data_IF_598469380243
#
_entry.id   IF_598469380243
#
_cell.length_a   1.000
_cell.length_b   1.000
_cell.length_c   1.000
_cell.angle_alpha   90.00
_cell.angle_beta   90.00
_cell.angle_gamma   90.00
#
_symmetry.space_group_name_H-M   'P 1'
#
loop_
_entity.id
_entity.type
_entity.pdbx_description
1 polymer ?
#
# COMPACT_ATOMS: atom_id res chain seq x y z
N UNK A 1 -13.52 -16.72 -9.95
CA UNK A 1 -13.17 -16.03 -8.51
C UNK A 1 -14.76 -15.97 -7.91
N UNK A 2 -14.72 -16.79 -6.68
CA UNK A 2 -16.08 -16.04 -6.37
C UNK A 2 -16.31 -14.79 -5.58
N UNK A 3 -17.38 -14.41 -4.98
CA UNK A 3 -17.44 -13.23 -4.54
C UNK A 3 -17.13 -12.98 -2.87
N UNK A 4 -16.25 -14.06 -2.52
CA UNK A 4 -15.35 -13.81 -1.06
C UNK A 4 -14.13 -12.95 -1.21
N UNK A 5 -13.86 -12.40 -2.35
CA UNK A 5 -12.42 -11.80 -1.85
C UNK A 5 -12.61 -10.33 -2.17
N UNK A 6 -14.11 -9.83 -1.96
CA UNK A 6 -14.11 -8.39 -1.97
C UNK A 6 -14.09 -8.04 -0.78
N UNK A 7 -14.07 -8.16 0.52
CA UNK A 7 -14.34 -8.10 1.99
C UNK A 7 -12.99 -7.54 2.94
N UNK A 8 -12.25 -8.53 2.34
CA UNK A 8 -10.97 -8.19 2.91
C UNK A 8 -9.59 -6.81 2.22
N UNK A 9 -10.67 -6.30 1.44
CA UNK A 9 -10.41 -5.30 0.69
C UNK A 9 -10.12 -3.76 1.04
N UNK A 10 -11.27 -3.74 2.04
CA UNK A 10 -11.55 -2.62 2.78
C UNK A 10 -10.96 -2.01 4.08
N UNK A 11 -10.03 -0.97 4.27
CA UNK A 11 -9.54 -0.60 5.92
C UNK A 11 -10.89 -0.02 6.40
N UNK A 12 -10.58 -0.83 7.84
CA UNK A 12 -11.44 -0.54 8.71
C UNK A 12 -10.35 0.26 9.90
N UNK A 13 -11.27 0.80 10.71
CA UNK A 13 -10.51 1.74 12.04
C UNK A 13 -10.33 0.42 12.91
N UNK A 14 -9.15 0.25 12.91
CA UNK A 14 -8.62 -0.70 14.13
C UNK A 14 -7.81 0.12 14.96
N UNK A 15 -8.71 0.10 16.34
CA UNK A 15 -7.58 1.16 16.79
C UNK A 15 -6.15 0.46 17.69
N UNK A 16 -4.80 1.23 17.57
CA UNK A 16 -3.77 0.45 17.91
C UNK A 16 -3.39 0.20 19.24
N UNK A 17 -3.44 -1.52 19.69
CA UNK A 17 -2.68 -1.50 20.83
C UNK A 17 -2.49 -3.10 21.00
N UNK A 18 -1.18 -3.34 20.54
CA UNK A 18 -0.63 -4.77 20.74
C UNK A 18 -0.50 -4.91 21.83
N UNK A 19 -1.50 -4.64 23.18
CA UNK A 19 -1.53 -5.20 24.75
C UNK A 19 -3.34 -4.92 24.82
N UNK A 20 -3.69 -6.39 24.63
CA UNK A 20 -5.23 -6.72 25.19
C UNK A 20 -5.49 -5.81 26.59
N UNK A 21 -5.61 -4.96 26.32
CA UNK A 21 -6.39 -3.80 27.53
C UNK A 21 -7.71 -4.49 28.38
N UNK A 22 -7.35 -5.29 29.41
CA UNK A 22 -8.67 -6.17 29.96
C UNK A 22 -10.11 -5.56 30.39
N UNK A 23 -10.28 -4.37 29.75
CA UNK A 23 -11.28 -2.95 29.80
C UNK A 23 -12.15 -2.73 28.70
N UNK A 24 -10.94 -2.76 27.37
CA UNK A 24 -11.71 -2.57 26.22
C UNK A 24 -13.10 -3.33 25.72
N UNK A 25 -13.73 -2.47 25.35
CA UNK A 25 -15.61 -3.70 24.73
C UNK A 25 -14.75 -3.70 23.43
N UNK A 26 -15.13 -4.86 23.15
CA UNK A 26 -14.70 -5.20 21.42
C UNK A 26 -16.17 -5.17 20.74
N UNK A 27 -15.84 -4.18 19.98
CA UNK A 27 -16.79 -3.68 19.10
C UNK A 27 -17.50 -4.77 17.97
N UNK A 28 -18.75 -4.35 17.18
CA UNK A 28 -19.20 -4.92 16.03
C UNK A 28 -18.27 -5.39 15.03
N UNK A 29 -17.56 -3.99 15.03
CA UNK A 29 -16.61 -4.28 13.66
C UNK A 29 -15.63 -4.66 13.45
N UNK A 30 -15.11 -5.22 14.98
CA UNK A 30 -14.06 -5.78 15.63
C UNK A 30 -14.54 -7.34 15.50
N UNK A 31 -15.61 -7.43 16.06
CA UNK A 31 -15.90 -9.11 15.74
C UNK A 31 -16.30 -9.38 14.44
N UNK A 32 -16.58 -8.64 13.25
CA UNK A 32 -16.76 -8.72 11.93
C UNK A 32 -15.69 -8.96 10.64
N UNK A 33 -14.43 -7.66 11.38
CA UNK A 33 -13.45 -8.04 10.83
C UNK A 33 -12.39 -9.64 11.67
N UNK A 34 -12.35 -10.27 12.59
CA UNK A 34 -12.68 -11.54 12.88
C UNK A 34 -12.75 -12.68 12.51
N UNK A 35 -13.98 -12.52 12.15
CA UNK A 35 -15.06 -13.60 11.44
C UNK A 35 -14.63 -13.51 9.74
N UNK A 36 -13.77 -12.30 8.85
CA UNK A 36 -13.73 -12.31 7.82
C UNK A 36 -12.49 -13.10 8.16
N UNK A 37 -11.63 -12.59 8.91
CA UNK A 37 -10.07 -13.64 8.91
C UNK A 37 -10.39 -14.85 8.73
N UNK A 38 -11.39 -15.35 9.96
CA UNK A 38 -11.84 -16.63 10.37
C UNK A 38 -11.82 -17.16 9.35
N UNK A 39 -13.01 -16.80 8.25
CA UNK A 39 -13.75 -17.69 7.47
C UNK A 39 -12.50 -18.01 6.29
N UNK A 40 -11.74 -16.77 6.16
CA UNK A 40 -10.00 -16.90 5.26
C UNK A 40 -9.52 -17.89 5.59
N UNK A 41 -9.06 -18.05 6.34
CA UNK A 41 -7.66 -18.75 7.30
C UNK A 41 -8.64 -19.89 7.27
N UNK A 42 -9.37 -20.53 7.20
CA UNK A 42 -10.30 -21.62 7.32
C UNK A 42 -10.62 -22.10 6.01
N UNK A 43 -10.72 -20.93 5.24
CA UNK A 43 -11.66 -21.53 3.84
C UNK A 43 -12.87 -21.62 4.18
N UNK A 44 -13.78 -21.28 5.35
CA UNK A 44 -15.38 -21.71 5.30
C UNK A 44 -16.08 -21.25 4.40
N UNK A 45 -17.27 -22.44 4.60
CA UNK A 45 -18.09 -21.81 3.24
C UNK A 45 -19.19 -20.61 3.90
N UNK A 46 -19.69 -19.88 3.11
CA UNK A 46 -20.55 -19.12 3.70
C UNK A 46 -21.76 -19.31 4.60
N UNK A 47 -22.33 -20.88 4.28
CA UNK A 47 -23.73 -21.59 5.21
C UNK A 47 -22.74 -22.07 6.07
N UNK A 48 -21.32 -21.79 6.38
CA UNK A 48 -20.87 -22.53 7.61
C UNK A 48 -20.70 -20.87 9.04
N UNK A 49 -20.11 -19.76 8.26
CA UNK A 49 -19.92 -18.59 8.69
C UNK A 49 -21.35 -18.06 9.13
N UNK A 50 -23.10 -18.40 8.28
CA UNK A 50 -24.24 -18.09 8.39
C UNK A 50 -24.28 -19.04 9.85
N UNK A 51 -23.78 -20.22 10.16
CA UNK A 51 -24.33 -20.98 11.11
C UNK A 51 -23.32 -20.42 12.35
N UNK A 52 -22.42 -20.24 12.41
CA UNK A 52 -21.41 -19.58 13.43
C UNK A 52 -22.24 -18.18 13.93
N UNK A 53 -22.65 -17.15 13.36
CA UNK A 53 -22.93 -15.70 13.30
C UNK A 53 -24.35 -15.98 14.11
N UNK A 54 -25.17 -17.42 13.71
CA UNK A 54 -26.70 -17.46 14.69
C UNK A 54 -26.12 -18.49 16.19
N UNK A 55 -24.59 -18.79 15.93
CA UNK A 55 -24.39 -19.87 17.27
C UNK A 55 -23.79 -18.56 17.86
N UNK A 56 -23.85 -17.29 18.20
CA UNK A 56 -23.01 -16.02 18.45
C UNK A 56 -24.02 -15.51 19.47
N UNK A 57 -24.96 -16.56 20.36
CA UNK A 57 -25.96 -15.83 21.56
C UNK A 57 -25.68 -15.04 22.09
N UNK A 58 -24.58 -14.90 22.63
CA UNK A 58 -24.10 -14.05 23.87
C UNK A 58 -23.46 -13.11 23.70
N UNK A 59 -22.99 -12.20 22.64
CA UNK A 59 -22.44 -11.10 22.21
C UNK A 59 -24.09 -10.30 22.04
N UNK A 60 -23.82 -9.19 22.65
CA UNK A 60 -25.36 -8.46 22.47
C UNK A 60 -25.61 -7.77 21.09
N UNK A 61 -27.24 -8.82 21.33
CA UNK A 61 -27.47 -9.00 19.95
C UNK A 61 -27.44 -7.50 18.56
N UNK A 62 -27.26 -5.89 19.56
CA UNK A 62 -27.43 -4.87 18.44
C UNK A 62 -26.20 -4.68 17.97
N UNK A 63 -24.95 -5.96 17.56
CA UNK A 63 -23.78 -5.32 17.28
C UNK A 63 -23.27 -6.39 16.20
N UNK A 64 -23.54 -7.40 16.03
CA UNK A 64 -23.10 -7.78 14.34
C UNK A 64 -24.70 -8.44 13.55
N UNK A 65 -24.14 -8.43 12.47
CA UNK A 65 -25.32 -9.02 11.27
C UNK A 65 -25.63 -10.64 11.76
N UNK A 66 -26.92 -11.09 11.34
CA UNK A 66 -26.79 -12.41 11.46
C UNK A 66 -26.68 -13.61 10.32
N UNK A 67 -26.14 -12.67 8.96
CA UNK A 67 -25.65 -13.19 7.96
C UNK A 67 -24.76 -12.82 7.05
N UNK A 68 -23.69 -13.62 5.95
CA UNK A 68 -22.57 -12.72 5.67
C UNK A 68 -22.76 -11.50 4.49
N UNK A 69 -23.79 -11.66 4.00
CA UNK A 69 -24.65 -10.82 3.06
C UNK A 69 -24.77 -9.28 4.09
N UNK A 70 -25.21 -9.54 5.14
CA UNK A 70 -25.54 -8.26 6.12
C UNK A 70 -24.17 -7.71 7.07
N UNK A 71 -23.32 -8.57 6.94
CA UNK A 71 -21.97 -8.61 8.08
C UNK A 71 -21.01 -7.95 6.21
N UNK A 72 -21.21 -8.21 5.14
CA UNK A 72 -20.75 -7.21 4.09
C UNK A 72 -21.09 -6.06 4.09
N UNK A 73 -22.38 -5.86 4.03
CA UNK A 73 -22.76 -4.62 4.07
C UNK A 73 -22.81 -3.67 5.32
N UNK A 74 -22.36 -4.06 6.25
CA UNK A 74 -21.71 -3.50 7.77
C UNK A 74 -20.23 -3.10 7.17
N UNK A 75 -19.60 -4.13 7.13
CA UNK A 75 -18.21 -3.44 6.42
C UNK A 75 -18.33 -2.69 5.24
N UNK A 76 -19.15 -2.49 4.17
CA UNK A 76 -18.87 -1.81 2.82
C UNK A 76 -19.60 -0.15 3.58
N UNK A 77 -20.23 -0.09 4.53
CA UNK A 77 -20.79 1.03 5.22
C UNK A 77 -20.05 1.28 6.06
N UNK A 78 -19.14 1.47 6.32
CA UNK A 78 -18.35 1.53 7.58
C UNK A 78 -16.87 1.98 7.08
N UNK A 79 -17.01 1.58 5.65
CA UNK A 79 -15.78 1.84 4.78
C UNK A 79 -15.08 3.00 4.89
N UNK A 80 -13.71 3.03 5.29
CA UNK A 80 -13.00 4.40 5.30
C UNK A 80 -12.46 4.62 3.96
N UNK A 81 -12.55 4.24 3.26
CA UNK A 81 -11.59 4.08 1.91
C UNK A 81 -12.34 3.31 0.37
N UNK A 82 -12.35 3.91 -0.82
CA UNK A 82 -13.04 3.28 -1.59
C UNK A 82 -12.56 1.52 -1.52
N UNK A 83 -13.19 1.05 -2.56
CA UNK A 83 -12.75 -0.32 -2.44
C UNK A 83 -11.40 -0.49 -3.99
N UNK A 84 -10.42 -1.05 -3.49
CA UNK A 84 -9.04 -1.14 -4.88
C UNK A 84 -9.54 -1.73 -5.87
N UNK A 85 -8.79 -1.13 -7.23
CA UNK A 85 -9.12 -1.36 -8.36
C UNK A 85 -8.01 -2.55 -8.81
N UNK A 86 -9.08 -3.60 -9.15
CA UNK A 86 -8.07 -4.68 -9.85
C UNK A 86 -7.52 -4.45 -10.98
N UNK A 87 -6.29 -4.82 -11.17
CA UNK A 87 -5.99 -4.46 -13.10
C UNK A 87 -5.56 -5.85 -13.34
N UNK A 88 -6.07 -6.68 -14.22
CA UNK A 88 -5.54 -8.01 -14.79
C UNK A 88 -4.39 -8.21 -16.31
N UNK A 89 -3.69 -8.85 -16.12
CA UNK A 89 -2.40 -9.16 -17.17
C UNK A 89 -2.91 -10.53 -17.45
N UNK A 90 -2.86 -10.45 -18.80
CA UNK A 90 -2.65 -11.55 -19.39
C UNK A 90 -1.44 -11.90 -19.49
N UNK A 91 -1.49 -13.27 -19.04
CA UNK A 91 -0.13 -13.78 -19.15
C UNK A 91 0.38 -14.85 -20.54
N UNK A 92 -0.48 -14.78 -21.43
CA UNK A 92 0.04 -15.12 -22.93
C UNK A 92 0.47 -14.08 -23.65
N UNK A 93 -0.21 -12.47 -23.67
CA UNK A 93 0.52 -11.59 -24.31
C UNK A 93 1.38 -10.09 -23.56
N UNK A 94 1.08 -10.39 -22.02
CA UNK A 94 1.96 -9.92 -21.57
C UNK A 94 0.65 -8.11 -20.83
N UNK A 95 -0.41 -7.99 -21.58
CA UNK A 95 -1.40 -6.60 -21.82
C UNK A 95 -2.06 -6.72 -20.62
N UNK A 96 -2.23 -6.33 -20.28
CA UNK A 96 -3.52 -5.54 -19.48
C UNK A 96 -4.98 -5.75 -20.15
N UNK A 97 -5.77 -6.47 -19.30
CA UNK A 97 -7.33 -6.94 -19.79
C UNK A 97 -8.30 -5.85 -18.72
N UNK A 98 -8.98 -5.70 -19.82
CA UNK A 98 -10.55 -5.17 -18.59
C UNK A 98 -11.58 -6.57 -18.02
N UNK A 99 -11.26 -7.80 -19.07
CA UNK A 99 -11.97 -8.35 -18.34
C UNK A 99 -11.70 -9.89 -17.05
N UNK A 100 -11.61 -10.62 -16.67
CA UNK A 100 -10.68 -11.66 -15.79
C UNK A 100 -11.53 -13.23 -16.27
N UNK A 101 -12.02 -12.88 -17.58
CA UNK A 101 -12.66 -14.20 -18.03
C UNK A 101 -11.91 -14.53 -19.47
N UNK A 102 -11.88 -13.02 -20.46
CA UNK A 102 -10.44 -13.54 -21.47
C UNK A 102 -10.24 -12.10 -21.41
N UNK A 103 -8.76 -12.37 -22.14
CA UNK A 103 -8.00 -11.68 -22.63
C UNK A 103 -8.85 -10.33 -23.69
N UNK A 104 -8.96 -9.16 -23.10
CA UNK A 104 -9.10 -8.00 -24.64
C UNK A 104 -8.44 -7.57 -25.37
N UNK A 105 -7.03 -8.09 -24.99
CA UNK A 105 -6.04 -7.68 -26.26
C UNK A 105 -5.99 -8.83 -27.30
N UNK A 106 -5.75 -10.32 -27.15
CA UNK A 106 -5.65 -11.43 -27.61
C UNK A 106 -6.47 -12.41 -27.71
N UNK A 107 -8.01 -12.20 -27.00
CA UNK A 107 -8.91 -13.64 -27.05
C UNK A 107 -8.65 -14.70 -26.20
N UNK A 108 -7.51 -14.50 -25.69
CA UNK A 108 -6.76 -15.53 -24.66
C UNK A 108 -7.55 -15.86 -23.37
N UNK A 109 -8.44 -17.69 -23.43
CA UNK A 109 -9.36 -17.38 -22.27
C UNK A 109 -8.38 -17.63 -20.92
N UNK A 110 -9.14 -17.51 -20.04
CA UNK A 110 -8.78 -17.50 -18.49
C UNK A 110 -9.22 -19.21 -17.97
N UNK A 111 -8.66 -19.99 -18.09
CA UNK A 111 -9.21 -21.39 -17.89
C UNK A 111 -8.81 -21.29 -16.31
N UNK A 112 -7.99 -20.82 -15.50
CA UNK A 112 -6.83 -21.38 -14.43
C UNK A 112 -7.03 -19.96 -13.51
N UNK A 113 -6.00 -20.16 -12.35
CA UNK A 113 -5.62 -18.62 -11.70
C UNK A 113 -4.13 -18.48 -12.42
N UNK A 114 -3.37 -18.97 -13.03
CA UNK A 114 -1.93 -19.15 -13.84
C UNK A 114 -2.30 -18.36 -15.10
N UNK A 115 -3.51 -18.11 -15.74
CA UNK A 115 -3.58 -17.93 -16.85
C UNK A 115 -3.59 -16.16 -16.94
N UNK A 116 -3.97 -15.75 -15.47
CA UNK A 116 -3.78 -14.20 -15.36
C UNK A 116 -3.38 -13.33 -14.20
N UNK A 117 -2.85 -13.10 -14.08
CA UNK A 117 -1.97 -11.98 -12.67
C UNK A 117 -2.94 -10.90 -12.64
N UNK A 118 -3.38 -10.29 -11.42
CA UNK A 118 -4.43 -9.58 -10.71
C UNK A 118 -3.50 -8.90 -9.45
N UNK A 119 -3.38 -7.62 -9.69
CA UNK A 119 -2.40 -6.68 -8.96
C UNK A 119 -3.65 -5.43 -8.64
N UNK A 120 -3.79 -5.09 -6.92
CA UNK A 120 -4.63 -4.15 -6.65
C UNK A 120 -4.09 -3.20 -6.22
N UNK A 121 -4.62 -1.98 -6.94
CA UNK A 121 -4.04 -0.31 -6.49
C UNK A 121 -5.28 0.48 -6.27
N UNK A 122 -5.02 1.13 -4.50
CA UNK A 122 -5.84 1.26 -3.38
C UNK A 122 -5.71 2.88 -3.66
N UNK A 123 -6.86 4.21 -3.63
CA UNK A 123 -7.16 5.41 -3.47
C UNK A 123 -5.64 5.91 -2.22
N UNK A 124 -4.94 6.60 -3.00
CA UNK A 124 -4.24 7.65 -2.33
C UNK A 124 -4.44 8.78 -1.30
N UNK A 125 -5.53 9.28 -2.32
CA UNK A 125 -6.35 10.67 -1.73
C UNK A 125 -7.31 10.32 -0.74
N UNK A 126 -8.23 9.19 -0.70
CA UNK A 126 -8.77 8.87 0.10
C UNK A 126 -7.79 8.59 2.00
N UNK A 127 -6.79 7.68 1.76
CA UNK A 127 -6.20 7.71 2.57
C UNK A 127 -5.31 9.15 2.98
N UNK A 128 -4.79 9.74 2.10
CA UNK A 128 -4.44 10.93 2.85
C UNK A 128 -5.40 11.96 3.57
N UNK A 129 -6.67 11.62 3.08
CA UNK A 129 -7.76 12.65 3.43
C UNK A 129 -7.83 12.62 5.45
N UNK A 130 -7.68 11.07 5.44
CA UNK A 130 -7.63 10.92 6.61
C UNK A 130 -6.65 10.80 7.40
N UNK A 131 -5.87 10.77 7.21
CA UNK A 131 -4.17 10.73 7.83
C UNK A 131 -3.80 12.14 7.85
N UNK A 132 -4.00 13.30 6.96
CA UNK A 132 -3.96 14.45 6.87
C UNK A 132 -5.07 15.07 8.25
N UNK A 133 -6.22 14.78 7.97
CA UNK A 133 -7.31 14.72 9.32
C UNK A 133 -6.73 14.05 10.82
N UNK A 134 -6.41 13.41 10.68
CA UNK A 134 -5.85 13.09 12.01
C UNK A 134 -4.45 13.47 12.68
N UNK A 135 -3.69 13.92 11.44
CA UNK A 135 -2.29 14.38 12.15
C UNK A 135 -1.89 16.00 11.98
N UNK A 136 -3.45 16.49 11.36
CA UNK A 136 -3.22 17.73 11.15
C UNK A 136 -2.61 18.75 12.25
N UNK A 137 -2.96 18.84 13.57
CA UNK A 137 -2.09 19.29 14.95
C UNK A 137 -0.81 19.20 15.08
N UNK A 138 0.11 17.62 14.45
CA UNK A 138 1.41 17.58 14.73
C UNK A 138 1.74 18.16 13.24
N UNK A 139 1.40 18.17 12.26
CA UNK A 139 2.07 18.24 10.97
C UNK A 139 2.77 19.84 11.01
N UNK A 140 3.87 20.03 10.84
CA UNK A 140 4.34 21.39 10.53
C UNK A 140 4.60 21.47 9.43
N UNK A 141 3.75 22.23 8.33
CA UNK A 141 3.17 22.78 7.74
C UNK A 141 3.82 24.28 7.02
N UNK A 142 4.18 25.04 8.15
CA UNK A 142 4.69 26.12 8.16
C UNK A 142 6.51 25.95 8.10
N UNK A 143 6.80 24.74 8.22
CA UNK A 143 8.48 24.50 8.42
C UNK A 143 9.10 25.67 8.10
N UNK A 144 9.78 26.44 7.90
CA UNK A 144 11.00 27.41 7.04
C UNK A 144 12.11 26.23 7.31
N UNK A 145 12.75 26.12 6.54
CA UNK A 145 13.79 25.30 6.23
C UNK A 145 15.21 26.02 6.23
N UNK A 146 16.02 25.82 7.20
CA UNK A 146 17.53 26.19 7.64
C UNK A 146 18.72 25.98 6.28
N UNK A 147 19.40 25.96 5.93
CA UNK A 147 20.98 25.76 5.22
C UNK A 147 21.38 24.89 6.46
N UNK A 148 21.38 25.48 7.91
CA UNK A 148 22.91 25.10 8.68
C UNK A 148 22.43 23.74 9.27
N UNK A 149 21.11 22.95 8.94
CA UNK A 149 21.14 21.50 10.12
C UNK A 149 20.74 20.75 9.60
N UNK A 150 20.43 19.68 9.11
CA UNK A 150 19.55 18.56 8.33
C UNK A 150 19.32 17.67 9.59
N UNK A 151 18.49 17.92 9.90
CA UNK A 151 17.81 17.01 11.25
C UNK A 151 16.61 16.18 10.57
N UNK A 152 15.70 15.88 9.33
CA UNK A 152 14.77 15.32 9.15
C UNK A 152 14.56 15.96 7.42
N UNK A 153 14.10 14.59 6.40
CA UNK A 153 13.17 15.08 5.11
C UNK A 153 13.64 16.15 4.52
N UNK A 154 12.48 16.75 5.47
CA UNK A 154 11.91 17.86 5.21
C UNK A 154 12.89 19.21 5.29
N UNK A 155 14.40 19.34 6.21
CA UNK A 155 15.02 19.83 5.56
C UNK A 155 16.38 19.85 4.36
N UNK A 156 16.10 18.85 3.75
CA UNK A 156 16.34 18.40 2.38
C UNK A 156 16.26 19.55 1.02
N UNK A 157 17.21 19.78 0.47
CA UNK A 157 17.41 20.04 -0.89
C UNK A 157 15.88 19.87 -1.76
N UNK A 158 15.51 19.29 -1.77
CA UNK A 158 14.36 18.80 -2.71
C UNK A 158 13.17 19.54 -1.85
N UNK A 159 13.03 18.79 -0.70
CA UNK A 159 11.73 19.78 -0.05
C UNK A 159 11.85 21.50 0.05
N UNK A 160 13.17 21.84 -0.30
CA UNK A 160 13.37 23.46 -0.27
C UNK A 160 12.57 23.91 -1.79
N UNK A 161 13.46 22.99 -2.85
CA UNK A 161 12.86 23.67 -3.88
C UNK A 161 11.33 23.68 -4.11
N UNK A 162 10.55 22.65 -3.87
CA UNK A 162 8.98 22.51 -3.43
C UNK A 162 8.49 23.95 -2.75
N UNK A 163 9.07 24.38 -1.37
CA UNK A 163 8.96 25.63 -1.00
C UNK A 163 9.04 26.28 -1.68
N UNK A 164 10.25 26.51 -2.64
CA UNK A 164 10.34 27.82 -3.60
C UNK A 164 9.24 28.13 -4.75
N UNK A 165 8.63 26.64 -4.97
CA UNK A 165 7.96 26.39 -6.35
C UNK A 165 6.72 26.97 -6.16
N UNK A 166 6.52 26.17 -4.74
CA UNK A 166 4.83 26.17 -4.66
C UNK A 166 4.32 27.34 -3.06
N UNK A 167 3.86 28.33 -3.73
CA UNK A 167 3.24 29.09 -2.64
C UNK A 167 2.12 28.84 -1.99
N UNK A 168 1.34 27.81 -2.66
CA UNK A 168 0.37 27.31 -1.93
C UNK A 168 0.73 26.30 -0.79
N UNK A 169 -0.08 25.96 0.27
CA UNK A 169 -0.21 24.72 0.96
C UNK A 169 0.34 23.73 0.61
N UNK A 170 1.49 22.95 1.31
CA UNK A 170 1.48 21.73 0.33
C UNK A 170 2.09 20.53 1.53
N UNK A 171 2.53 19.54 0.99
CA UNK A 171 2.77 18.35 1.69
C UNK A 171 3.57 17.16 1.21
N UNK A 172 4.75 16.73 1.57
CA UNK A 172 5.54 16.32 0.93
C UNK A 172 5.23 14.62 1.09
N UNK A 173 5.54 13.61 -0.04
CA UNK A 173 5.48 12.00 0.52
C UNK A 173 7.09 11.35 0.26
N UNK A 174 7.34 10.18 0.77
CA UNK A 174 8.16 9.30 0.45
C UNK A 174 7.58 8.32 0.09
N UNK A 175 8.21 7.28 -0.61
CA UNK A 175 7.84 5.80 -1.28
C UNK A 175 8.85 5.00 -0.75
N UNK A 176 8.19 3.89 -0.80
CA UNK A 176 8.68 2.48 -0.83
C UNK A 176 8.24 1.46 -1.28
N UNK A 177 9.16 0.59 -2.32
CA UNK A 177 8.63 -0.71 -3.06
C UNK A 177 9.41 -1.53 -2.96
N UNK A 178 9.34 -2.65 -2.05
CA UNK A 178 10.08 -3.89 -2.21
C UNK A 178 9.34 -4.84 -2.05
N UNK A 179 10.35 -6.36 -1.95
CA UNK A 179 9.30 -7.87 -2.34
C UNK A 179 9.33 -7.91 -0.75
N UNK A 180 8.24 -8.15 0.17
CA UNK A 180 8.81 -8.49 1.30
C UNK A 180 8.10 -10.29 1.72
N UNK A 181 8.24 -10.96 2.51
CA UNK A 181 7.90 -12.35 2.59
C UNK A 181 7.28 -11.98 3.92
N UNK A 182 5.95 -13.29 3.48
CA UNK A 182 4.81 -12.88 4.18
C UNK A 182 4.99 -14.06 6.16
N UNK A 183 5.76 -15.25 5.65
CA UNK A 183 6.38 -15.81 7.06
C UNK A 183 7.92 -15.94 6.49
N UNK A 184 8.71 -16.23 7.61
CA UNK A 184 9.85 -16.52 7.64
C UNK A 184 9.87 -18.45 6.89
N UNK A 185 10.85 -18.05 6.13
CA UNK A 185 10.86 -19.54 5.02
C UNK A 185 9.82 -19.54 3.90
N UNK A 186 9.00 -19.08 3.74
CA UNK A 186 8.18 -18.82 2.59
C UNK A 186 8.81 -18.06 1.78
N UNK A 187 8.95 -19.14 -0.05
CA UNK A 187 9.26 -18.19 -1.18
C UNK A 187 8.07 -17.57 -1.91
N UNK A 188 6.92 -17.25 -0.97
CA UNK A 188 6.10 -16.23 -1.81
C UNK A 188 6.32 -14.78 -1.11
N UNK A 189 7.09 -13.61 -2.10
CA UNK A 189 7.08 -12.72 -2.04
C UNK A 189 5.96 -11.57 -2.14
N UNK A 190 5.15 -10.33 -1.61
CA UNK A 190 4.14 -9.66 -1.80
C UNK A 190 5.33 -7.97 -2.08
N UNK A 191 4.71 -7.82 -2.70
CA UNK A 191 5.30 -6.19 -3.23
C UNK A 191 4.43 -4.91 -2.90
N UNK A 192 4.18 -4.60 -1.99
CA UNK A 192 3.89 -3.26 -1.63
C UNK A 192 4.34 -1.70 -2.08
N UNK A 193 3.52 -1.03 -2.71
CA UNK A 193 3.54 0.31 -2.72
C UNK A 193 3.13 1.09 -1.57
N UNK A 194 4.13 1.71 -0.52
CA UNK A 194 4.10 2.22 0.98
C UNK A 194 4.02 3.58 0.66
N UNK A 195 3.50 4.54 1.21
CA UNK A 195 4.22 6.37 1.48
C UNK A 195 3.38 6.78 2.54
N UNK A 196 4.62 7.53 3.08
CA UNK A 196 4.35 8.32 3.90
C UNK A 196 4.30 10.13 3.90
N UNK A 197 3.44 10.51 4.83
CA UNK A 197 3.66 12.36 4.64
C UNK A 197 4.73 12.67 5.82
N UNK A 198 6.00 13.01 4.97
CA UNK A 198 6.88 13.96 5.93
C UNK A 198 7.07 14.88 6.86
N UNK A 199 6.03 15.44 6.58
CA UNK A 199 5.00 17.01 7.52
C UNK A 199 4.99 16.12 9.10
N UNK A 200 4.52 15.31 8.65
CA UNK A 200 4.22 14.19 10.13
C UNK A 200 5.26 14.30 10.78
N UNK A 201 5.74 14.01 12.03
CA UNK A 201 6.59 13.93 13.12
C UNK A 201 7.13 12.13 13.47
N UNK A 202 8.64 12.31 12.97
CA UNK A 202 9.35 11.25 12.82
C UNK A 202 8.34 10.17 13.95
N UNK A 203 8.40 10.38 15.02
CA UNK A 203 7.69 9.30 15.93
C UNK A 203 6.42 9.10 16.01
N UNK A 204 5.73 9.38 14.55
CA UNK A 204 4.36 8.77 14.20
C UNK A 204 4.34 8.71 12.94
N UNK A 205 5.10 9.24 11.75
CA UNK A 205 5.28 9.00 10.29
C UNK A 205 5.11 7.75 10.46
N UNK A 206 5.82 6.89 11.06
CA UNK A 206 6.03 5.14 10.06
C UNK A 206 5.16 4.25 10.86
N UNK A 207 4.32 4.88 11.85
CA UNK A 207 3.06 3.86 13.02
C UNK A 207 2.04 3.49 11.60
N UNK A 208 1.54 2.10 12.00
CA UNK A 208 0.71 1.30 10.57
C UNK A 208 -0.54 2.82 10.74
N UNK A 209 -0.73 2.98 11.28
CA UNK A 209 -2.10 3.98 10.82
C UNK A 209 -2.01 5.77 9.97
N UNK A 210 -0.68 5.81 9.79
CA UNK A 210 0.09 6.79 9.07
C UNK A 210 0.59 6.37 7.42
N UNK A 211 0.84 5.01 7.54
CA UNK A 211 0.94 4.28 5.81
C UNK A 211 0.18 4.48 4.91
N UNK A 212 0.65 4.54 3.91
CA UNK A 212 -0.57 4.83 2.68
C UNK A 212 0.13 3.68 2.06
N UNK A 213 -1.56 2.29 1.77
CA UNK A 213 -0.65 1.31 0.83
C UNK A 213 -1.37 2.09 -0.76
N UNK A 214 -0.37 2.17 -1.94
CA UNK A 214 -1.07 2.41 -2.86
C UNK A 214 -1.35 1.35 -3.69
N UNK A 215 -0.43 0.13 -3.41
CA UNK A 215 -0.65 -0.71 -4.39
C UNK A 215 -0.04 -2.56 -3.54
N UNK A 216 -0.62 -3.28 -3.93
CA UNK A 216 -0.30 -4.70 -3.59
C UNK A 216 -0.11 -5.60 -4.74
N UNK A 217 1.11 -5.99 -5.28
CA UNK A 217 1.00 -7.04 -6.19
C UNK A 217 1.57 -8.44 -5.71
N UNK A 218 0.63 -9.39 -5.76
CA UNK A 218 0.13 -10.68 -4.59
C UNK A 218 1.28 -11.34 -4.71
N UNK A 219 2.68 -11.67 -5.72
CA UNK A 219 3.70 -12.37 -5.79
C UNK A 219 3.02 -14.11 -6.53
N UNK A 220 3.52 -15.42 -6.43
CA UNK A 220 4.88 -15.02 -5.54
C UNK A 220 6.24 -14.46 -6.20
N UNK A 221 6.37 -14.32 -7.32
CA UNK A 221 7.28 -13.86 -7.86
C UNK A 221 7.26 -11.86 -7.69
N UNK A 222 8.80 -11.55 -7.89
CA UNK A 222 8.67 -10.28 -8.25
C UNK A 222 7.97 -10.05 -9.76
N UNK A 223 7.58 -8.76 -9.74
CA UNK A 223 6.99 -8.12 -10.94
C UNK A 223 8.20 -7.99 -12.30
N UNK A 224 7.48 -8.48 -13.70
CA UNK A 224 8.92 -8.39 -14.75
C UNK A 224 8.62 -6.69 -14.67
N UNK A 225 9.29 -6.23 -15.89
CA UNK A 225 9.23 -4.91 -15.77
C UNK A 225 8.37 -4.38 -16.60
N UNK A 226 8.07 -4.85 -17.43
CA UNK A 226 6.79 -4.35 -18.16
C UNK A 226 5.45 -5.20 -16.79
N UNK A 227 5.61 -6.33 -16.29
CA UNK A 227 4.43 -5.64 -14.97
C UNK A 227 4.53 -4.80 -14.07
N UNK A 228 5.74 -4.34 -13.91
CA UNK A 228 5.92 -3.06 -12.98
C UNK A 228 6.02 -2.00 -13.04
N UNK A 229 5.77 -1.27 -14.54
CA UNK A 229 5.60 -0.56 -15.25
C UNK A 229 3.77 0.30 -15.17
N UNK A 230 3.01 -1.21 -15.91
CA UNK A 230 1.75 -1.43 -15.26
C UNK A 230 1.39 -1.00 -13.68
N UNK A 231 1.53 -1.89 -12.80
CA UNK A 231 1.59 -1.60 -11.34
C UNK A 231 1.98 -0.20 -10.77
N UNK A 232 2.82 0.72 -11.38
CA UNK A 232 3.05 2.16 -10.83
C UNK A 232 1.77 3.09 -11.20
N UNK A 233 1.48 2.23 -12.59
CA UNK A 233 -0.05 3.46 -13.51
C UNK A 233 -0.13 4.31 -13.22
N UNK A 234 -1.45 3.51 -12.10
CA UNK A 234 -2.26 4.28 -11.21
C UNK A 234 -1.84 5.30 -10.19
N UNK A 235 -0.18 4.60 -9.47
CA UNK A 235 -0.08 5.67 -8.35
C UNK A 235 0.93 6.77 -9.15
N UNK A 236 1.68 6.88 -10.22
CA UNK A 236 1.71 7.79 -11.15
C UNK A 236 0.83 8.73 -11.27
N UNK A 237 0.09 8.28 -11.97
CA UNK A 237 -1.10 9.12 -12.90
C UNK A 237 -2.12 9.73 -10.81
N UNK A 238 -2.09 8.99 -9.98
CA UNK A 238 -2.61 9.80 -8.63
C UNK A 238 -1.58 11.02 -8.31
N UNK A 239 -0.37 10.56 -8.18
CA UNK A 239 0.77 11.69 -7.87
C UNK A 239 0.55 12.78 -8.14
N UNK A 240 0.50 12.75 -9.71
CA UNK A 240 0.67 13.39 -10.90
C UNK A 240 -0.97 14.00 -10.42
N UNK A 241 -2.33 14.16 -10.19
CA UNK A 241 -3.16 14.47 -9.90
C UNK A 241 -3.16 15.53 -8.99
N UNK A 242 -2.48 14.80 -7.68
CA UNK A 242 -2.30 15.41 -6.07
C UNK A 242 -1.57 16.78 -6.62
N UNK A 243 -0.56 16.67 -7.49
CA UNK A 243 0.42 18.10 -7.43
C UNK A 243 -0.03 19.18 -7.77
N UNK A 244 -1.90 19.26 -8.64
CA UNK A 244 -2.23 20.35 -8.87
C UNK A 244 -3.34 20.37 -7.60
N UNK A 245 -3.17 20.06 -6.37
CA UNK A 245 -3.89 20.64 -5.02
C UNK A 245 -5.36 19.89 -5.17
N UNK A 246 -5.50 19.07 -4.01
CA UNK A 246 -6.93 18.72 -3.55
C UNK A 246 -7.17 18.88 -1.98
N UNK A 247 -8.98 19.31 -1.87
CA UNK A 247 -9.39 19.68 -0.87
C UNK A 247 -9.49 18.71 0.55
N UNK A 248 -8.49 19.05 1.59
CA UNK A 248 -9.03 17.69 2.34
C UNK A 248 -9.73 19.00 3.59
N UNK A 249 -10.29 18.11 3.79
CA UNK A 249 -11.07 18.69 5.75
C UNK A 249 -10.74 17.82 6.83
N UNK A 250 -10.22 19.27 7.68
CA UNK A 250 -9.68 19.35 8.91
C UNK A 250 -10.45 19.67 9.81
N UNK A 251 -10.46 19.23 11.21
CA UNK A 251 -10.89 19.28 12.20
C UNK A 251 -10.98 20.89 12.46
N UNK A 252 -12.47 21.64 12.96
CA UNK A 252 -12.16 23.06 13.09
C UNK A 252 -11.14 23.04 14.57
N UNK A 253 -10.40 24.38 14.87
CA UNK A 253 -9.89 24.59 15.96
C UNK A 253 -10.71 25.16 16.98
N UNK A 254 -12.34 25.62 16.24
CA UNK A 254 -13.32 26.47 17.27
C UNK A 254 -14.37 25.45 17.41
N UNK A 255 -14.76 25.11 18.35
CA UNK A 255 -15.49 23.91 19.46
C UNK A 255 -16.61 23.49 18.38
N UNK A 256 -17.45 24.69 18.47
CA UNK A 256 -18.70 24.82 17.45
C UNK A 256 -18.61 24.64 16.02
N UNK A 257 -17.68 25.01 15.51
CA UNK A 257 -17.90 25.13 13.61
C UNK A 257 -17.62 23.76 12.71
N UNK A 258 -18.67 23.66 11.92
CA UNK A 258 -18.04 22.88 10.77
C UNK A 258 -16.69 22.38 10.49
N UNK A 259 -16.38 21.09 9.95
CA UNK A 259 -14.87 21.19 8.96
C UNK A 259 -14.38 22.07 8.32
N UNK A 260 -13.35 22.58 8.42
CA UNK A 260 -12.75 23.13 7.29
C UNK A 260 -11.95 22.92 6.26
N UNK A 261 -12.08 23.12 4.77
CA UNK A 261 -11.80 22.70 3.88
C UNK A 261 -10.13 23.63 3.63
N UNK A 262 -9.05 22.64 3.82
CA UNK A 262 -8.00 23.27 2.99
C UNK A 262 -7.48 23.10 2.22
N UNK A 263 -7.14 23.46 0.76
CA UNK A 263 -6.15 23.37 -0.16
C UNK A 263 -5.06 23.05 -0.26
N UNK A 264 -4.63 21.21 -0.68
CA UNK A 264 -3.25 20.75 -0.11
C UNK A 264 -2.36 20.28 -1.62
N UNK A 265 -1.59 21.09 -1.77
CA UNK A 265 -0.73 20.35 -3.12
C UNK A 265 0.07 18.81 -2.05
N UNK A 266 0.15 17.89 -3.20
CA UNK A 266 1.32 17.12 -2.81
C UNK A 266 2.11 16.44 -3.72
N UNK A 267 3.62 16.38 -3.15
CA UNK A 267 4.63 16.39 -3.93
C UNK A 267 4.96 14.89 -3.64
N UNK A 268 5.69 14.04 -4.35
CA UNK A 268 6.35 12.66 -4.15
C UNK A 268 8.09 13.44 -4.76
N UNK A 269 8.90 13.45 -2.91
CA UNK A 269 10.51 14.08 -3.14
C UNK A 269 11.57 13.05 -2.92
N UNK A 270 10.87 11.80 -2.57
CA UNK A 270 12.01 10.20 -2.14
C UNK A 270 11.03 9.53 -2.37
N UNK A 271 12.10 8.13 -2.63
CA UNK A 271 11.98 6.82 -2.74
C UNK A 271 12.72 6.28 -2.36
N UNK A 272 12.62 5.51 -1.15
CA UNK A 272 13.37 4.83 -0.51
C UNK A 272 13.01 2.88 -1.01
N UNK A 273 14.19 2.60 -2.11
CA UNK A 273 14.20 0.84 -2.43
C UNK A 273 15.39 0.28 -2.25
N UNK A 274 15.70 -0.96 -1.87
CA UNK A 274 16.69 -1.41 -1.90
C UNK A 274 17.47 -1.31 -3.71
N UNK A 275 18.35 -1.53 -4.00
CA UNK A 275 18.99 -1.38 -5.45
C UNK A 275 18.72 -2.72 -6.19
N UNK A 276 18.22 -3.88 -6.25
CA UNK A 276 17.73 -4.40 -6.56
C UNK A 276 15.77 -3.60 -7.32
N UNK A 277 15.12 -3.57 -6.35
CA UNK A 277 13.87 -3.06 -6.43
C UNK A 277 13.69 -1.94 -7.07
N UNK A 278 14.70 -0.88 -6.53
CA UNK A 278 14.98 0.63 -7.58
C UNK A 278 15.13 0.24 -8.85
N UNK A 279 16.24 -0.46 -9.06
CA UNK A 279 16.58 -0.96 -10.89
C UNK A 279 15.09 -1.10 -11.36
N UNK A 280 14.29 -2.18 -10.94
CA UNK A 280 13.06 -2.76 -11.38
C UNK A 280 11.98 -1.30 -11.26
N UNK A 281 12.05 -0.26 -10.73
CA UNK A 281 11.06 0.51 -10.53
C UNK A 281 11.64 1.98 -11.52
N UNK A 282 12.97 1.73 -12.03
CA UNK A 282 13.50 2.87 -12.59
C UNK A 282 13.23 2.37 -14.04
N UNK A 283 13.29 0.61 -14.06
CA UNK A 283 13.60 0.29 -15.78
C UNK A 283 14.94 -0.01 -15.91
N UNK A 284 15.91 -0.10 -15.15
CA UNK A 284 17.25 0.18 -14.78
C UNK A 284 17.56 -1.25 -14.90
N UNK A 285 19.14 -1.39 -15.69
CA UNK A 285 19.43 -2.97 -15.48
C UNK A 285 20.01 -3.50 -14.15
N UNK A 286 19.67 -3.99 -13.47
CA UNK A 286 19.89 -4.81 -11.92
C UNK A 286 21.50 -4.69 -11.43
N UNK A 287 22.04 -4.43 -10.36
CA UNK A 287 23.37 -4.26 -9.84
C UNK A 287 24.34 -5.42 -10.16
N UNK A 288 23.56 -6.47 -10.50
CA UNK A 288 24.37 -8.10 -11.24
C UNK A 288 24.65 -7.67 -12.58
N UNK A 289 23.88 -6.89 -13.16
CA UNK A 289 24.52 -6.80 -14.59
C UNK A 289 25.59 -6.04 -14.74
N UNK A 290 26.42 -6.45 -16.03
CA UNK A 290 27.79 -6.14 -16.46
C UNK A 290 27.99 -4.13 -16.02
N UNK A 291 26.58 -3.76 -16.61
CA UNK A 291 26.38 -1.57 -16.09
C UNK A 291 25.84 -1.67 -15.21
N UNK A 292 25.67 -2.29 -14.30
CA UNK A 292 24.74 -2.29 -13.12
C UNK A 292 24.67 -1.29 -12.19
N UNK A 293 25.62 -0.23 -12.50
CA UNK A 293 25.45 1.25 -11.58
C UNK A 293 24.63 1.93 -12.23
N UNK A 294 23.59 2.77 -11.62
CA UNK A 294 22.78 4.01 -11.68
C UNK A 294 23.78 5.40 -12.21
N UNK A 295 24.79 5.41 -11.81
CA UNK A 295 25.58 6.47 -11.46
C UNK A 295 26.74 6.97 -12.50
N UNK A 296 27.28 5.59 -13.38
CA UNK A 296 28.37 5.43 -13.62
C UNK A 296 28.34 4.34 -14.98
N UNK A 297 29.18 4.50 -15.72
CA UNK A 297 29.09 3.02 -17.25
C UNK A 297 30.10 2.40 -16.36
N UNK A 298 30.75 2.18 -15.78
CA UNK A 298 31.78 1.28 -15.09
C UNK A 298 31.31 -0.04 -15.27
N UNK A 299 32.42 -0.83 -16.09
CA UNK A 299 31.73 -2.45 -15.97
C UNK A 299 32.59 -3.56 -15.20
N UNK A 300 31.62 -3.81 -14.88
CA UNK A 300 31.67 -5.13 -13.54
C UNK A 300 32.52 -6.43 -14.32
N UNK A 301 33.91 -6.39 -13.72
CA UNK A 301 34.32 -7.19 -14.39
C UNK A 301 34.60 -8.40 -13.43
N UNK A 302 33.70 -9.30 -13.93
CA UNK A 302 33.27 -10.57 -12.79
C UNK A 302 34.86 -11.46 -12.89
N UNK A 303 35.22 -10.75 -11.30
CA UNK A 303 36.45 -12.37 -11.09
C UNK A 303 36.03 -13.65 -10.93
N UNK A 304 35.85 -14.37 -11.49
CA UNK A 304 35.52 -15.61 -11.02
C UNK A 304 36.64 -16.23 -9.92
N UNK A 305 36.31 -16.07 -8.72
CA UNK A 305 37.19 -16.84 -7.74
C UNK A 305 37.22 -18.26 -8.54
N UNK A 306 37.43 -18.55 -9.16
CA UNK A 306 37.88 -19.96 -9.69
C UNK A 306 39.21 -20.52 -8.57
N UNK A 307 37.86 -21.64 -7.23
CA UNK A 307 38.06 -22.36 -6.36
C UNK A 307 39.57 -23.62 -6.87
N UNK A 308 40.73 -22.79 -7.40
CA UNK A 308 42.11 -23.66 -7.23
C UNK A 308 42.50 -24.30 -6.52
N UNK A 309 43.05 -25.35 -6.40
CA UNK A 309 43.43 -25.79 -5.47
C UNK A 309 43.00 -26.49 -4.49
N UNK A 310 42.85 -28.04 -3.71
CA UNK A 310 44.09 -29.16 -4.20
C UNK A 310 43.62 -30.13 -4.53
N UNK A 311 44.30 -30.52 -5.35
CA UNK A 311 44.86 -32.11 -5.38
C UNK A 311 45.76 -32.37 -4.64
N UNK A 312 45.20 -33.16 -3.72
CA UNK A 312 45.42 -33.68 -2.51
C UNK A 312 46.60 -35.10 -3.04
N UNK A 313 48.12 -34.94 -3.24
CA UNK A 313 49.29 -36.05 -3.73
C UNK A 313 48.79 -36.88 -2.66
N UNK A 314 48.55 -38.07 -2.60
CA UNK A 314 48.90 -39.06 -0.83
C UNK A 314 49.07 -40.45 -2.05
#
# INVERSE_FOLDING_TARGET
MSDNDELSLYSFKSSPSTTVDPQRMVSSMDVACALVLFKRRYRLSISCINHLLKLLPSIPQNCIPNSWSALKKLLQRNAIQSPPVITYVCTACSKVSSTNSMCSECGFSFSDSSSIISFRNFNISDQLSRIVRTNYRYMNLEKKTSMDTMKDICDGELYRRVQESCQDTFITLSLNIDGIQLNKGSKKTIWPILLVVNEIPIKRRFSPENLILAGVWPGPTKPSRTHMAYFLKSTVTELTRLENGIGFYIPSQVSSSTDQIILIRVYLIGACCDKPAQALVQNLPEPIAAFGCERCELEVKYRFLSYSSKLIDT
#
